data_IF_758124172149
#
_entry.id   IF_758124172149
#
_cell.length_a   1.000
_cell.length_b   1.000
_cell.length_c   1.000
_cell.angle_alpha   90.00
_cell.angle_beta   90.00
_cell.angle_gamma   90.00
#
_symmetry.space_group_name_H-M   'P 1'
#
loop_
_entity.id
_entity.type
_entity.pdbx_description
1 polymer ?
#
# COMPACT_ATOMS: atom_id res chain seq x y z
N UNK A 1 35.98 -59.53 -28.87
CA UNK A 1 36.34 -57.77 -28.83
C UNK A 1 34.85 -57.51 -28.83
N UNK A 2 34.22 -57.17 -27.51
CA UNK A 2 32.25 -56.47 -27.10
C UNK A 2 32.70 -54.88 -27.07
N UNK A 3 31.99 -54.24 -27.95
CA UNK A 3 31.97 -53.16 -27.94
C UNK A 3 30.67 -52.25 -27.04
N UNK A 4 31.07 -52.21 -25.67
CA UNK A 4 29.72 -51.69 -24.43
C UNK A 4 29.27 -50.21 -25.26
N UNK A 5 28.27 -50.08 -25.78
CA UNK A 5 27.94 -48.62 -26.48
C UNK A 5 27.11 -48.36 -25.05
N UNK A 6 28.14 -47.08 -24.29
CA UNK A 6 27.33 -46.83 -23.45
C UNK A 6 26.18 -45.73 -23.96
N UNK A 7 24.83 -45.66 -23.45
CA UNK A 7 23.55 -44.60 -23.83
C UNK A 7 23.85 -44.04 -22.55
N UNK A 8 24.42 -42.58 -22.69
CA UNK A 8 23.60 -41.83 -22.35
C UNK A 8 22.55 -41.19 -22.56
N UNK A 9 21.23 -41.98 -21.28
CA UNK A 9 19.84 -40.50 -21.09
C UNK A 9 19.96 -39.75 -20.47
N UNK A 10 20.62 -38.45 -21.56
CA UNK A 10 20.19 -36.95 -20.51
C UNK A 10 18.42 -36.61 -20.33
N UNK A 11 18.08 -36.95 -19.23
CA UNK A 11 17.13 -36.39 -18.83
C UNK A 11 17.17 -35.19 -18.56
N UNK A 12 16.32 -34.54 -19.64
CA UNK A 12 16.25 -33.22 -19.36
C UNK A 12 15.03 -33.01 -18.65
N UNK A 13 15.44 -32.46 -17.20
CA UNK A 13 14.47 -31.60 -16.46
C UNK A 13 13.81 -30.58 -17.11
N UNK A 14 13.14 -30.88 -17.45
CA UNK A 14 11.90 -29.20 -17.94
C UNK A 14 11.55 -28.54 -16.71
N UNK A 15 12.83 -27.37 -16.22
CA UNK A 15 11.89 -26.59 -15.29
C UNK A 15 11.07 -25.77 -15.67
N UNK A 16 9.36 -26.35 -15.11
CA UNK A 16 8.78 -25.81 -15.86
C UNK A 16 8.89 -24.44 -14.92
N UNK A 17 9.42 -23.92 -15.61
CA UNK A 17 9.26 -21.88 -15.51
C UNK A 17 8.28 -21.47 -14.44
N UNK A 18 7.93 -21.51 -13.20
CA UNK A 18 7.18 -21.26 -12.81
C UNK A 18 6.49 -19.98 -12.99
N UNK A 19 5.64 -19.81 -13.77
CA UNK A 19 4.97 -18.43 -13.96
C UNK A 19 5.23 -17.11 -12.87
N UNK A 20 6.05 -16.23 -13.29
CA UNK A 20 6.04 -15.49 -12.19
C UNK A 20 4.03 -14.88 -12.01
N UNK A 21 4.21 -14.48 -11.08
CA UNK A 21 2.80 -13.85 -10.44
C UNK A 21 2.79 -13.01 -9.01
N UNK A 22 2.33 -12.11 -9.02
CA UNK A 22 1.95 -11.17 -8.28
C UNK A 22 0.91 -11.88 -7.38
N UNK A 23 1.30 -12.02 -5.73
CA UNK A 23 0.17 -12.58 -4.75
C UNK A 23 -0.10 -12.07 -3.78
N UNK A 24 -1.35 -11.21 -3.10
CA UNK A 24 -1.05 -10.61 -2.44
C UNK A 24 -1.93 -11.01 -1.07
N UNK A 25 -2.06 -11.09 0.23
CA UNK A 25 -2.69 -11.27 1.05
C UNK A 25 -3.13 -9.75 2.27
N UNK A 26 -4.59 -9.64 2.47
CA UNK A 26 -4.64 -8.45 3.10
C UNK A 26 -5.14 -10.12 4.66
N UNK A 27 -4.40 -9.55 5.56
CA UNK A 27 -4.07 -10.49 6.61
C UNK A 27 -5.36 -10.18 7.92
N UNK A 28 -6.04 -10.85 8.19
CA UNK A 28 -6.97 -10.54 9.43
C UNK A 28 -6.14 -10.36 10.67
N UNK A 29 -5.65 -9.05 11.11
CA UNK A 29 -4.95 -8.55 12.02
C UNK A 29 -6.31 -8.60 12.87
N UNK A 30 -7.55 -8.33 12.83
CA UNK A 30 -8.46 -7.36 13.90
C UNK A 30 -9.10 -6.24 13.57
N UNK A 31 -8.63 -4.99 14.45
CA UNK A 31 -8.39 -3.38 14.15
C UNK A 31 -7.47 -3.15 13.50
N UNK A 32 -7.15 -3.06 12.21
CA UNK A 32 -5.78 -2.52 11.78
C UNK A 32 -5.42 -2.94 10.38
N UNK A 33 -3.98 -2.79 9.62
CA UNK A 33 -3.65 -3.28 8.31
C UNK A 33 -2.58 -4.13 8.95
N UNK A 34 -2.69 -4.88 7.69
CA UNK A 34 -1.34 -5.51 7.63
C UNK A 34 -1.67 -6.81 6.05
N UNK A 35 -0.92 -5.67 5.39
CA UNK A 35 -0.71 -6.74 3.55
C UNK A 35 0.29 -6.99 3.41
N UNK A 36 0.71 -8.60 3.04
CA UNK A 36 1.54 -9.47 2.38
C UNK A 36 1.42 -9.41 1.15
N UNK A 37 2.86 -9.26 0.15
CA UNK A 37 2.73 -9.47 -0.82
C UNK A 37 4.04 -10.00 -1.85
N UNK A 38 4.29 -11.41 -2.20
CA UNK A 38 4.90 -11.92 -2.97
C UNK A 38 5.46 -11.37 -4.45
N UNK A 39 6.32 -10.93 -4.57
CA UNK A 39 6.63 -10.14 -5.80
C UNK A 39 7.06 -10.97 -6.65
N UNK A 40 6.80 -10.93 -8.24
CA UNK A 40 6.92 -11.99 -9.61
C UNK A 40 8.44 -12.54 -9.84
N UNK A 41 9.33 -11.75 -8.96
CA UNK A 41 11.08 -12.14 -9.60
C UNK A 41 11.09 -12.86 -7.86
N UNK A 42 10.38 -12.85 -6.85
CA UNK A 42 10.63 -13.84 -5.69
C UNK A 42 11.02 -13.02 -4.43
N UNK A 43 10.97 -11.69 -4.82
CA UNK A 43 10.75 -10.94 -3.52
C UNK A 43 9.76 -10.78 -2.74
N UNK A 44 9.75 -10.20 -1.53
CA UNK A 44 8.24 -10.08 -0.79
C UNK A 44 8.20 -8.84 -0.12
N UNK A 45 6.70 -8.01 -0.11
CA UNK A 45 6.57 -6.80 1.02
C UNK A 45 5.36 -6.94 2.33
N UNK A 46 5.62 -6.55 3.11
CA UNK A 46 4.72 -6.06 4.36
C UNK A 46 4.47 -4.92 4.46
N UNK A 47 3.31 -4.42 4.13
CA UNK A 47 2.83 -3.49 4.25
C UNK A 47 1.76 -3.08 5.66
N UNK A 48 2.35 -2.36 7.05
CA UNK A 48 1.80 -2.22 8.14
C UNK A 48 1.92 -3.94 8.77
N UNK A 49 1.82 -3.73 10.14
CA UNK A 49 1.76 -5.19 10.84
C UNK A 49 0.76 -5.22 11.98
N UNK A 50 -0.28 -4.17 11.59
CA UNK A 50 -1.48 -4.82 12.65
C UNK A 50 -1.15 -3.67 14.33
N UNK A 51 -1.89 -4.34 14.83
CA UNK A 51 -2.33 -3.76 16.10
C UNK A 51 -1.05 -4.57 16.81
N UNK A 52 -0.94 -5.83 16.78
CA UNK A 52 -0.35 -6.58 17.87
C UNK A 52 1.25 -7.40 17.28
N UNK A 53 0.64 -7.82 16.04
CA UNK A 53 2.11 -8.59 15.00
C UNK A 53 1.68 -10.22 15.30
N UNK A 54 0.51 -10.51 16.19
CA UNK A 54 0.58 -12.08 16.37
C UNK A 54 0.34 -12.50 15.17
N UNK A 55 -0.53 -12.68 14.71
CA UNK A 55 -1.60 -12.70 13.71
C UNK A 55 -0.30 -12.86 12.46
N UNK A 56 0.15 -11.67 12.27
CA UNK A 56 1.29 -11.76 11.04
C UNK A 56 2.38 -12.24 11.05
N UNK A 57 3.34 -12.67 12.40
CA UNK A 57 3.97 -13.24 12.92
C UNK A 57 3.26 -14.78 12.16
N UNK A 58 2.20 -15.20 12.61
CA UNK A 58 2.01 -16.75 12.64
C UNK A 58 1.81 -16.86 11.39
N UNK A 59 0.99 -16.04 10.54
CA UNK A 59 1.00 -15.77 8.98
C UNK A 59 1.93 -15.99 8.46
N UNK A 60 3.56 -15.29 8.34
CA UNK A 60 4.80 -15.35 7.58
C UNK A 60 5.54 -16.67 8.31
N UNK A 61 5.26 -17.28 9.46
CA UNK A 61 5.77 -18.60 9.97
C UNK A 61 5.25 -19.34 8.72
N UNK A 62 3.53 -19.39 8.65
CA UNK A 62 2.72 -20.57 8.03
C UNK A 62 3.24 -20.35 6.25
N UNK A 63 3.87 -19.38 5.62
CA UNK A 63 4.91 -19.17 4.75
C UNK A 63 6.20 -19.43 4.79
N UNK A 64 6.83 -19.88 5.94
CA UNK A 64 7.93 -20.32 5.91
C UNK A 64 8.85 -19.28 5.57
N UNK A 65 8.35 -17.59 5.70
CA UNK A 65 9.33 -16.48 5.55
C UNK A 65 10.05 -16.02 6.79
N UNK A 66 11.53 -16.20 6.54
CA UNK A 66 12.62 -16.17 7.46
C UNK A 66 12.82 -14.46 7.04
N UNK A 67 12.63 -14.41 6.25
CA UNK A 67 13.28 -12.52 5.88
C UNK A 67 12.31 -12.25 4.78
N UNK A 68 12.08 -10.70 5.33
CA UNK A 68 10.95 -9.42 4.68
C UNK A 68 12.56 -8.45 3.58
N UNK A 69 12.21 -8.50 2.56
CA UNK A 69 12.93 -7.84 1.38
C UNK A 69 12.39 -6.15 1.89
N UNK A 70 11.01 -5.97 2.31
CA UNK A 70 10.35 -4.80 2.11
C UNK A 70 9.32 -4.51 3.54
N UNK A 71 9.62 -3.50 4.20
CA UNK A 71 8.85 -3.85 5.60
C UNK A 71 7.95 -2.15 5.25
N UNK A 72 7.21 -2.07 5.37
CA UNK A 72 6.62 -0.28 5.16
C UNK A 72 5.81 0.29 5.89
N UNK A 73 5.86 0.95 6.79
CA UNK A 73 4.34 1.62 7.48
C UNK A 73 4.33 3.33 6.99
N UNK A 74 2.74 2.68 6.80
CA UNK A 74 2.03 3.86 6.07
C UNK A 74 2.01 4.97 6.87
N UNK A 75 1.39 4.99 8.12
CA UNK A 75 1.68 5.82 8.89
C UNK A 75 1.81 5.61 10.70
N UNK A 76 2.41 6.08 11.44
CA UNK A 76 2.75 5.90 12.86
C UNK A 76 1.05 5.59 14.11
N UNK A 77 0.09 5.32 13.84
CA UNK A 77 -0.52 4.93 14.30
C UNK A 77 -0.72 3.30 14.54
N UNK A 78 -1.64 3.02 15.99
CA UNK A 78 -1.47 1.71 16.40
C UNK A 78 -1.19 -0.04 15.98
N UNK A 79 -2.94 0.79 15.55
CA UNK A 79 -3.10 -0.08 14.79
C UNK A 79 -2.23 -0.80 13.14
N UNK A 80 -0.95 0.07 13.26
CA UNK A 80 -0.57 0.09 11.81
C UNK A 80 0.76 -0.84 12.00
N UNK A 81 1.68 0.94 13.06
CA UNK A 81 3.11 0.09 13.58
C UNK A 81 3.21 -0.97 14.70
N UNK A 82 2.03 -1.41 15.42
CA UNK A 82 2.50 -2.26 16.67
C UNK A 82 3.19 -3.44 16.24
N UNK A 83 2.32 -3.89 15.33
CA UNK A 83 2.30 -5.43 14.88
C UNK A 83 3.86 -6.01 14.35
N UNK A 84 4.59 -4.50 13.62
CA UNK A 84 5.98 -4.61 12.99
C UNK A 84 7.34 -4.69 13.98
N UNK A 85 7.36 -4.13 15.18
CA UNK A 85 7.87 -4.35 15.97
C UNK A 85 7.88 -6.42 16.48
N UNK A 86 7.24 -7.02 16.30
CA UNK A 86 7.46 -8.06 16.80
C UNK A 86 7.88 -8.92 15.48
N UNK A 87 7.48 -8.29 13.73
CA UNK A 87 8.06 -8.55 12.92
C UNK A 87 9.47 -8.37 12.77
N UNK A 88 9.82 -7.56 13.22
CA UNK A 88 11.10 -7.24 13.57
C UNK A 88 12.48 -8.27 14.69
N UNK A 89 10.93 -8.38 15.51
CA UNK A 89 12.20 -9.57 16.75
C UNK A 89 12.25 -11.29 16.10
N UNK A 90 11.53 -11.15 14.81
CA UNK A 90 11.22 -12.92 14.44
C UNK A 90 11.20 -12.73 12.93
N UNK A 91 11.77 -11.80 12.19
CA UNK A 91 12.54 -11.82 10.65
C UNK A 91 13.65 -11.21 10.51
N UNK A 92 14.67 -11.20 9.66
CA UNK A 92 15.40 -10.60 8.86
C UNK A 92 14.50 -9.54 7.84
N UNK A 93 15.02 -7.98 7.96
CA UNK A 93 14.21 -7.07 7.48
C UNK A 93 15.58 -6.24 6.49
N UNK A 94 15.19 -6.30 5.25
CA UNK A 94 16.33 -5.29 4.24
C UNK A 94 16.14 -4.50 4.10
N UNK A 95 14.90 -4.35 4.04
CA UNK A 95 14.38 -2.29 4.14
C UNK A 95 13.39 -1.72 4.65
N UNK A 96 13.24 -0.91 5.44
CA UNK A 96 12.31 -0.46 5.74
C UNK A 96 11.45 1.07 5.03
N UNK A 97 10.79 1.36 4.87
CA UNK A 97 10.23 2.78 4.65
C UNK A 97 9.00 3.43 5.51
N UNK A 98 9.61 4.34 5.47
CA UNK A 98 8.18 5.05 6.84
C UNK A 98 8.02 6.18 6.28
N UNK A 99 6.88 6.78 6.80
CA UNK A 99 6.65 8.29 6.50
C UNK A 99 7.45 9.16 7.91
N UNK A 100 7.54 10.55 7.48
CA UNK A 100 8.44 11.82 8.25
C UNK A 100 7.76 11.94 9.54
N UNK A 101 6.13 11.41 9.42
CA UNK A 101 4.99 11.52 10.56
C UNK A 101 5.65 11.42 11.91
N UNK A 102 5.41 11.99 13.06
CA UNK A 102 5.48 11.52 14.22
C UNK A 102 4.24 11.68 15.24
N UNK A 103 3.62 10.60 15.68
CA UNK A 103 2.24 10.80 16.57
C UNK A 103 2.73 10.97 17.86
N UNK A 104 2.30 11.92 18.15
CA UNK A 104 2.89 12.53 19.86
C UNK A 104 1.95 11.83 20.78
N UNK A 105 1.26 11.22 20.15
CA UNK A 105 0.12 10.16 21.29
C UNK A 105 0.51 8.69 20.74
N UNK A 106 1.26 8.14 20.30
CA UNK A 106 2.06 7.19 19.94
C UNK A 106 2.93 6.70 20.99
N UNK A 107 3.21 5.38 21.61
CA UNK A 107 4.10 5.01 22.44
C UNK A 107 5.01 4.13 21.91
N UNK A 108 5.82 4.60 21.15
CA UNK A 108 6.79 3.82 20.44
C UNK A 108 6.85 3.69 19.28
N UNK A 109 6.45 4.10 18.18
CA UNK A 109 6.28 4.36 16.76
C UNK A 109 8.10 4.34 16.45
N UNK A 110 8.50 5.75 17.05
CA UNK A 110 10.02 5.81 16.73
C UNK A 110 10.73 4.41 17.28
N UNK A 111 10.42 3.95 17.91
CA UNK A 111 11.46 2.31 18.17
C UNK A 111 11.08 1.62 16.96
N UNK A 112 10.29 2.03 16.17
CA UNK A 112 10.51 0.92 14.44
C UNK A 112 11.57 1.44 13.79
N UNK A 113 12.36 2.71 13.87
CA UNK A 113 13.26 3.33 13.31
C UNK A 113 14.63 2.65 13.86
N UNK A 114 14.81 2.65 15.57
CA UNK A 114 15.56 2.01 16.14
C UNK A 114 15.67 0.88 15.93
N UNK A 115 14.54 0.04 15.58
CA UNK A 115 14.66 -1.06 15.32
C UNK A 115 15.17 -1.76 13.85
N UNK A 116 14.98 -0.42 13.01
CA UNK A 116 15.86 -0.69 11.87
C UNK A 116 17.06 -0.09 11.43
N UNK A 117 17.48 0.59 12.35
CA UNK A 117 18.71 0.78 12.47
C UNK A 117 19.59 0.11 13.82
N UNK A 118 19.16 -0.94 14.43
CA UNK A 118 20.01 -2.25 14.97
C UNK A 118 19.96 -2.96 14.22
N UNK A 119 18.83 -3.33 12.53
CA UNK A 119 19.11 -4.68 11.67
C UNK A 119 20.47 -4.66 10.96
N UNK A 120 21.48 -5.41 11.24
CA UNK A 120 22.49 -5.71 10.27
C UNK A 120 21.96 -5.23 8.78
N UNK A 121 22.53 -4.49 8.11
CA UNK A 121 21.80 -4.32 6.72
C UNK A 121 20.68 -4.16 6.03
N UNK A 122 20.12 -3.53 7.18
CA UNK A 122 18.17 -2.75 6.78
C UNK A 122 18.98 -1.44 6.32
N UNK A 123 17.94 -1.13 5.39
CA UNK A 123 18.39 0.14 4.54
C UNK A 123 16.62 1.36 4.99
N UNK A 124 17.26 2.29 5.94
CA UNK A 124 15.67 3.15 6.02
C UNK A 124 15.41 4.15 4.87
N UNK A 125 14.14 3.70 4.68
CA UNK A 125 14.13 5.11 3.35
C UNK A 125 12.45 5.63 3.65
N UNK A 126 12.64 7.34 3.66
CA UNK A 126 11.48 7.89 3.74
C UNK A 126 11.39 8.50 2.14
N UNK A 127 10.29 7.89 1.33
CA UNK A 127 10.18 8.23 -0.01
C UNK A 127 9.35 9.34 -0.06
N UNK A 128 9.31 9.80 -1.09
CA UNK A 128 8.24 10.78 -1.22
C UNK A 128 7.49 11.06 -2.36
N UNK A 129 6.83 11.56 -3.04
CA UNK A 129 5.54 11.74 -3.38
C UNK A 129 5.90 12.06 -5.16
N UNK A 130 5.36 10.79 -5.91
CA UNK A 130 6.52 10.96 -6.97
C UNK A 130 7.43 10.10 -7.05
N UNK A 131 7.82 9.43 -6.26
CA UNK A 131 9.08 8.45 -6.06
C UNK A 131 8.60 7.10 -6.94
N UNK A 132 9.17 6.12 -7.48
CA UNK A 132 9.36 5.21 -8.13
C UNK A 132 10.43 4.06 -7.04
N UNK A 133 10.02 3.53 -6.31
CA UNK A 133 10.55 2.55 -6.10
C UNK A 133 10.91 1.29 -6.51
N UNK A 134 11.67 0.48 -6.44
CA UNK A 134 12.45 -0.44 -7.38
C UNK A 134 12.39 -1.59 -6.41
N UNK A 135 11.46 -2.55 -6.08
CA UNK A 135 11.60 -3.47 -5.66
C UNK A 135 10.92 -4.62 -6.43
N UNK A 136 11.07 -5.07 -7.38
CA UNK A 136 11.09 -6.29 -8.40
C UNK A 136 11.40 -5.11 -10.16
N UNK A 137 11.66 -6.20 -10.92
CA UNK A 137 11.99 -5.13 -12.52
C UNK A 137 10.77 -5.49 -13.13
N UNK A 138 9.61 -6.32 -12.73
CA UNK A 138 8.56 -6.88 -13.21
C UNK A 138 7.46 -5.37 -12.98
N UNK A 139 7.55 -4.94 -11.35
CA UNK A 139 6.80 -4.06 -10.86
C UNK A 139 6.91 -2.69 -11.26
N UNK A 140 6.07 -2.01 -11.14
CA UNK A 140 5.73 -0.54 -11.29
C UNK A 140 5.41 -0.30 -10.06
N UNK A 141 6.02 0.52 -8.96
CA UNK A 141 5.56 0.74 -7.39
C UNK A 141 5.55 2.25 -7.80
N UNK A 142 4.98 3.42 -7.26
CA UNK A 142 5.19 4.56 -7.24
C UNK A 142 3.89 4.61 -5.81
N UNK A 143 5.03 6.13 -5.40
CA UNK A 143 4.66 6.77 -4.22
C UNK A 143 3.45 7.98 -4.50
N UNK A 144 2.66 7.53 -3.95
CA UNK A 144 1.29 8.61 -4.34
C UNK A 144 1.03 9.70 -3.12
N UNK A 145 1.25 9.00 -2.33
CA UNK A 145 1.38 10.34 -1.00
C UNK A 145 2.42 9.64 0.60
N UNK A 146 2.41 11.01 0.41
CA UNK A 146 3.54 10.46 2.04
C UNK A 146 3.60 12.40 2.83
N UNK A 147 4.26 11.99 3.74
CA UNK A 147 4.68 13.26 4.67
C UNK A 147 6.10 13.61 3.96
N UNK A 148 6.25 14.61 3.16
CA UNK A 148 7.91 15.11 3.01
C UNK A 148 8.48 15.24 4.32
N UNK A 149 7.90 16.51 4.71
CA UNK A 149 8.40 16.63 6.16
C UNK A 149 8.43 16.37 7.53
N UNK A 150 9.43 16.35 8.56
CA UNK A 150 8.46 15.89 9.89
C UNK A 150 7.52 16.67 10.06
N UNK A 151 6.38 16.08 10.46
CA UNK A 151 5.14 16.52 10.92
C UNK A 151 5.56 15.58 12.35
N UNK A 152 5.14 16.55 12.99
CA UNK A 152 4.36 16.02 14.56
C UNK A 152 3.39 16.34 15.02
N UNK A 153 2.38 15.43 15.15
CA UNK A 153 0.96 15.38 15.78
C UNK A 153 0.12 15.28 16.53
N UNK A 154 -0.61 15.31 17.43
CA UNK A 154 -1.58 14.74 17.92
C UNK A 154 -2.79 14.76 17.46
N UNK A 155 -3.39 15.17 16.56
CA UNK A 155 -4.45 15.67 15.58
C UNK A 155 -4.33 13.95 14.48
N UNK A 156 -5.17 13.09 14.89
CA UNK A 156 -5.11 11.58 13.86
C UNK A 156 -5.46 12.37 12.62
N UNK A 157 -6.53 13.02 12.33
CA UNK A 157 -6.60 13.21 10.52
C UNK A 157 -5.16 13.41 9.64
N UNK A 158 -4.42 14.75 10.76
CA UNK A 158 -3.28 14.95 10.02
C UNK A 158 -2.32 13.56 9.88
N UNK A 159 -1.93 12.67 11.07
CA UNK A 159 -1.19 11.65 11.35
C UNK A 159 -1.93 10.63 9.68
N UNK A 160 -3.19 10.57 9.79
CA UNK A 160 -3.97 9.92 8.76
C UNK A 160 -3.12 10.49 7.55
N UNK A 161 -3.57 11.15 7.28
CA UNK A 161 -2.98 12.30 6.02
C UNK A 161 -1.52 12.00 5.75
N UNK A 162 -0.76 11.94 6.34
CA UNK A 162 0.91 11.57 6.20
C UNK A 162 1.05 10.03 5.55
N UNK A 163 -0.26 8.72 5.38
CA UNK A 163 0.20 7.58 4.91
C UNK A 163 0.56 7.78 3.82
N UNK A 164 1.63 6.89 3.76
CA UNK A 164 2.77 6.43 2.63
C UNK A 164 1.60 5.80 1.60
N UNK A 165 1.08 6.54 0.65
CA UNK A 165 0.02 5.66 -0.20
C UNK A 165 0.83 5.48 -1.34
N UNK A 166 0.43 3.96 -2.20
CA UNK A 166 1.83 3.03 -3.26
C UNK A 166 0.50 2.82 -3.96
N UNK A 167 0.90 2.87 -5.14
CA UNK A 167 0.18 2.38 -6.60
C UNK A 167 1.20 1.38 -6.96
N UNK A 168 1.22 0.23 -6.69
CA UNK A 168 1.43 -1.18 -7.90
C UNK A 168 1.31 -1.44 -8.91
N UNK A 169 1.78 -1.57 -9.76
CA UNK A 169 1.53 -1.92 -11.78
C UNK A 169 1.92 -3.12 -11.83
N UNK A 170 1.38 -3.94 -12.09
CA UNK A 170 1.54 -5.35 -12.82
C UNK A 170 0.81 -5.90 -13.92
N UNK A 171 1.34 -6.73 -14.67
CA UNK A 171 0.55 -7.42 -15.44
C UNK A 171 -0.92 -6.44 -16.41
N UNK A 172 -1.21 -5.34 -17.00
CA UNK A 172 -2.24 -4.57 -17.00
C UNK A 172 -3.43 -4.48 -15.64
N UNK A 173 -2.48 -4.97 -14.40
CA UNK A 173 -3.52 -4.36 -13.37
C UNK A 173 -2.71 -3.64 -12.33
N UNK A 174 -3.76 -2.69 -12.05
CA UNK A 174 -2.96 -1.57 -11.06
C UNK A 174 -3.63 -1.99 -9.53
N UNK A 175 -2.44 -1.67 -8.21
CA UNK A 175 -3.27 -1.95 -7.13
C UNK A 175 -2.62 -0.77 -6.50
N UNK A 176 -3.57 -0.39 -5.29
CA UNK A 176 -3.61 1.07 -4.61
C UNK A 176 -3.96 0.52 -3.06
N UNK A 177 -2.93 1.29 -2.63
CA UNK A 177 -3.37 0.84 -1.25
C UNK A 177 -2.99 2.66 -0.31
N UNK A 178 -3.61 2.90 0.25
CA UNK A 178 -4.02 4.35 1.05
C UNK A 178 -3.52 4.88 2.02
N UNK A 179 -3.23 3.17 2.96
CA UNK A 179 -3.26 3.23 4.71
C UNK A 179 -4.40 4.09 4.67
N UNK A 180 -4.40 5.02 5.60
CA UNK A 180 -5.71 5.64 5.91
C UNK A 180 -5.88 7.20 5.38
N UNK A 181 -5.26 7.04 4.85
CA UNK A 181 -5.37 9.03 3.84
C UNK A 181 -6.94 8.99 3.31
N UNK A 182 -7.36 10.23 4.07
CA UNK A 182 -8.86 10.79 3.95
C UNK A 182 -9.06 11.56 2.48
N UNK A 183 -9.93 11.77 2.52
CA UNK A 183 -10.56 13.11 1.29
C UNK A 183 -9.32 14.20 0.58
N UNK A 184 -9.06 14.45 1.90
CA UNK A 184 -8.15 15.74 1.29
C UNK A 184 -7.00 15.27 0.62
N UNK A 185 -6.29 13.96 0.73
CA UNK A 185 -5.38 13.50 0.36
C UNK A 185 -5.91 12.86 -0.99
N UNK A 186 -7.33 12.31 -1.14
CA UNK A 186 -7.95 11.51 -2.33
C UNK A 186 -8.15 12.85 -3.59
N UNK A 187 -8.26 13.90 -3.16
CA UNK A 187 -8.66 15.02 -3.55
C UNK A 187 -7.21 15.89 -4.40
N UNK A 188 -6.31 15.66 -3.49
CA UNK A 188 -5.10 16.06 -3.98
C UNK A 188 -4.38 15.21 -4.99
N UNK A 189 -3.96 14.00 -4.77
CA UNK A 189 -3.61 12.68 -5.64
C UNK A 189 -4.66 13.10 -6.91
N UNK A 190 -5.98 13.10 -7.04
CA UNK A 190 -6.66 13.36 -8.02
C UNK A 190 -5.97 14.75 -9.12
N UNK A 191 -5.45 15.49 -8.64
CA UNK A 191 -5.36 16.94 -9.15
C UNK A 191 -3.63 16.57 -9.94
N UNK A 192 -3.04 15.92 -8.73
CA UNK A 192 -1.33 15.31 -9.43
C UNK A 192 -1.68 14.32 -10.39
N UNK A 193 -1.93 13.22 -10.29
CA UNK A 193 -2.40 12.09 -10.95
C UNK A 193 -3.23 11.65 -12.16
N UNK A 194 -4.02 12.88 -12.41
CA UNK A 194 -5.14 13.10 -13.62
C UNK A 194 -5.56 11.75 -14.11
N UNK A 195 -4.53 10.99 -14.70
CA UNK A 195 -4.93 9.53 -15.18
C UNK A 195 -4.21 8.44 -14.34
N UNK A 196 -3.54 8.83 -13.44
CA UNK A 196 -2.22 7.74 -13.12
C UNK A 196 -3.45 6.37 -11.91
N UNK A 197 -4.31 6.77 -11.58
CA UNK A 197 -4.76 6.84 -10.34
C UNK A 197 -5.76 4.82 -10.73
N UNK A 198 -6.10 4.70 -11.82
CA UNK A 198 -6.79 3.48 -12.39
C UNK A 198 -6.21 2.19 -11.27
N UNK A 199 -6.87 1.50 -11.09
CA UNK A 199 -6.61 0.25 -10.07
C UNK A 199 -7.73 -0.71 -10.04
N UNK A 200 -7.43 -1.94 -10.18
CA UNK A 200 -8.30 -2.82 -10.23
C UNK A 200 -8.58 -3.56 -9.11
N UNK A 201 -7.63 -3.54 -8.07
CA UNK A 201 -7.45 -3.30 -6.73
C UNK A 201 -7.44 -2.64 -6.21
N UNK A 202 -8.02 -2.42 -5.23
CA UNK A 202 -7.90 -1.03 -4.01
C UNK A 202 -7.99 -1.76 -2.31
N UNK A 203 -6.83 -1.49 -1.48
CA UNK A 203 -7.29 -1.50 -0.40
C UNK A 203 -8.05 -0.56 -0.18
N UNK A 204 -8.98 -0.52 0.82
CA UNK A 204 -9.96 0.70 0.84
C UNK A 204 -9.20 1.16 1.86
N UNK A 205 -9.15 2.70 2.16
CA UNK A 205 -8.63 3.49 3.13
C UNK A 205 -9.45 3.85 4.36
N UNK A 206 -8.62 4.25 5.38
CA UNK A 206 -9.02 3.68 6.70
C UNK A 206 -10.03 3.28 7.11
N UNK A 207 -9.95 1.69 6.68
CA UNK A 207 -10.45 0.60 7.10
C UNK A 207 -12.12 0.67 6.62
N UNK A 208 -12.54 1.81 5.84
CA UNK A 208 -13.69 2.01 5.28
C UNK A 208 -14.72 3.04 6.09
N UNK A 209 -13.63 4.02 6.88
CA UNK A 209 -14.30 5.07 7.14
C UNK A 209 -14.85 6.07 6.51
N UNK A 210 -16.18 6.59 6.72
CA UNK A 210 -16.84 7.42 6.09
C UNK A 210 -16.35 8.91 5.55
N UNK A 211 -15.24 8.93 5.83
CA UNK A 211 -14.03 9.85 5.45
C UNK A 211 -13.19 10.07 4.22
N UNK A 212 -13.56 8.76 3.84
CA UNK A 212 -12.12 8.05 2.94
C UNK A 212 -13.29 7.86 1.96
N UNK A 213 -12.02 7.38 0.81
CA UNK A 213 -12.90 6.46 -0.76
C UNK A 213 -14.45 7.06 -0.76
N UNK A 214 -13.99 8.59 -1.44
CA UNK A 214 -15.25 9.40 -1.80
C UNK A 214 -15.77 8.89 -3.01
N UNK A 215 -16.94 8.87 -3.77
CA UNK A 215 -17.35 8.92 -4.89
C UNK A 215 -16.48 9.62 -6.40
N UNK A 216 -15.96 10.68 -6.12
CA UNK A 216 -15.43 11.37 -6.94
C UNK A 216 -13.92 10.19 -7.05
N UNK A 217 -13.19 10.04 -5.95
CA UNK A 217 -11.91 9.48 -6.02
C UNK A 217 -12.43 8.38 -6.67
N UNK A 218 -13.25 7.24 -6.50
CA UNK A 218 -13.50 6.23 -6.88
C UNK A 218 -13.82 6.02 -8.52
N UNK A 219 -14.63 7.10 -8.90
CA UNK A 219 -15.06 7.22 -10.49
C UNK A 219 -13.29 7.48 -11.00
N UNK A 220 -11.92 7.80 -10.56
CA UNK A 220 -10.95 7.83 -10.79
C UNK A 220 -10.38 6.40 -10.81
N UNK A 221 -10.35 5.70 -9.48
CA UNK A 221 -9.51 4.49 -9.27
C UNK A 221 -10.25 3.30 -10.17
N UNK A 222 -11.82 3.43 -10.24
CA UNK A 222 -12.28 2.29 -10.70
C UNK A 222 -12.14 0.82 -10.77
N UNK A 223 -11.93 0.28 -8.93
CA UNK A 223 -11.23 -0.41 -8.52
C UNK A 223 -13.04 -1.74 -8.87
N UNK A 224 -11.90 -3.07 -9.29
CA UNK A 224 -12.65 -3.82 -9.75
C UNK A 224 -13.05 -4.67 -8.65
N UNK A 225 -12.11 -4.81 -7.19
CA UNK A 225 -12.01 -5.19 -6.07
C UNK A 225 -12.02 -4.41 -5.31
N UNK A 226 -12.19 -4.90 -4.31
CA UNK A 226 -12.06 -3.35 -2.94
C UNK A 226 -12.01 -3.94 -1.42
N UNK A 227 -10.91 -4.43 -0.78
CA UNK A 227 -10.30 -5.18 0.37
C UNK A 227 -10.05 -4.54 1.28
N UNK A 228 -10.90 -4.75 2.58
CA UNK A 228 -11.17 -4.12 3.50
C UNK A 228 -10.83 -4.77 4.85
N UNK A 229 -9.98 -3.96 5.48
CA UNK A 229 -9.48 -5.02 6.43
C UNK A 229 -9.85 -3.89 7.85
N UNK A 230 -10.85 -4.55 8.72
CA UNK A 230 -11.13 -4.22 10.32
C UNK A 230 -11.57 -5.41 11.18
N UNK A 231 -11.92 -4.93 12.66
CA UNK A 231 -11.83 -5.70 13.29
C UNK A 231 -13.39 -5.84 13.34
N UNK A 232 -14.31 -6.99 13.99
CA UNK A 232 -15.38 -7.09 13.88
C UNK A 232 -15.77 -6.43 15.61
N UNK A 233 -17.34 -6.21 15.83
CA UNK A 233 -17.16 -4.89 16.59
C UNK A 233 -16.59 -3.82 17.20
N UNK A 234 -15.33 -3.01 16.26
CA UNK A 234 -14.06 -2.30 16.51
C UNK A 234 -15.18 -0.99 17.15
N UNK A 235 -14.33 -0.14 17.71
CA UNK A 235 -15.05 1.21 18.55
C UNK A 235 -15.56 2.11 17.59
N UNK A 236 -14.72 1.99 16.36
CA UNK A 236 -14.91 3.16 15.48
C UNK A 236 -16.27 2.77 14.18
N UNK A 237 -17.02 1.51 14.51
CA UNK A 237 -17.87 1.41 13.56
C UNK A 237 -17.61 0.67 12.43
N UNK A 238 -16.25 0.80 12.37
CA UNK A 238 -15.68 0.30 10.63
C UNK A 238 -16.16 -0.81 10.19
N UNK A 239 -16.60 -0.91 9.03
CA UNK A 239 -17.26 -0.25 8.26
C UNK A 239 -18.04 0.85 8.12
N UNK A 240 -18.19 2.12 7.94
CA UNK A 240 -19.05 2.90 7.77
C UNK A 240 -20.20 2.64 6.69
N UNK A 241 -21.14 2.72 6.63
CA UNK A 241 -22.40 2.34 5.56
C UNK A 241 -22.32 2.93 4.67
N UNK A 242 -22.07 4.57 4.83
CA UNK A 242 -21.60 5.37 3.73
C UNK A 242 -20.56 4.76 2.22
N UNK A 243 -19.07 4.67 3.15
CA UNK A 243 -18.31 4.10 2.65
C UNK A 243 -18.33 3.14 1.49
N UNK A 244 -19.20 1.79 1.79
CA UNK A 244 -19.88 0.32 1.37
C UNK A 244 -20.93 1.09 0.18
N UNK A 245 -21.84 2.12 0.28
CA UNK A 245 -22.54 2.36 -0.56
C UNK A 245 -21.84 3.39 -1.74
N UNK A 246 -20.85 3.87 -1.44
CA UNK A 246 -20.17 4.61 -2.53
C UNK A 246 -18.79 3.35 -3.38
N UNK A 247 -18.52 2.66 -2.46
CA UNK A 247 -17.88 1.57 -3.27
C UNK A 247 -18.66 0.60 -4.31
N UNK A 248 -19.82 -0.29 -3.71
CA UNK A 248 -20.93 -0.80 -4.15
C UNK A 248 -21.15 0.01 -5.66
N UNK A 249 -21.69 1.79 -5.73
CA UNK A 249 -21.87 2.39 -6.14
C UNK A 249 -20.74 2.44 -7.82
N UNK A 250 -19.90 2.65 -6.91
CA UNK A 250 -18.54 2.65 -8.10
C UNK A 250 -18.52 1.15 -8.66
N UNK A 251 -19.11 0.17 -8.20
CA UNK A 251 -19.21 -1.66 -9.24
C UNK A 251 -17.88 -2.13 -8.30
N UNK A 252 -17.06 -1.83 -7.01
CA UNK A 252 -16.28 -2.87 -6.90
C UNK A 252 -16.77 -4.05 -5.83
N UNK A 253 -16.27 -5.01 -6.10
CA UNK A 253 -16.58 -6.45 -5.19
C UNK A 253 -16.28 -6.60 -4.48
N UNK A 254 -16.31 -6.34 -3.00
CA UNK A 254 -15.97 -6.35 -1.75
C UNK A 254 -15.57 -7.25 -1.37
N UNK A 255 -14.79 -7.56 -0.37
CA UNK A 255 -14.16 -7.81 0.37
C UNK A 255 -13.38 -7.82 1.53
N UNK A 256 -13.70 -8.70 2.52
CA UNK A 256 -13.44 -8.11 4.16
C UNK A 256 -12.68 -9.09 4.89
N UNK A 257 -11.74 -8.82 5.81
CA UNK A 257 -11.32 -9.49 6.97
C UNK A 257 -12.10 -9.85 7.82
N UNK A 258 -13.37 -9.64 7.78
CA UNK A 258 -14.18 -10.26 8.87
C UNK A 258 -14.31 -12.21 8.94
N UNK A 259 -14.33 -12.79 8.01
CA UNK A 259 -14.30 -14.11 7.93
C UNK A 259 -12.72 -14.41 7.43
N UNK A 260 -11.49 -13.61 7.90
CA UNK A 260 -10.06 -13.71 8.07
C UNK A 260 -9.32 -13.54 6.55
N UNK A 261 -8.36 -13.63 6.63
CA UNK A 261 -7.41 -13.42 5.41
C UNK A 261 -7.75 -13.47 3.91
N UNK A 262 -7.92 -12.45 3.51
CA UNK A 262 -8.37 -12.24 1.87
C UNK A 262 -6.99 -12.59 1.39
N UNK A 263 -7.06 -13.28 -0.22
CA UNK A 263 -6.32 -12.73 -0.98
C UNK A 263 -6.44 -12.88 -2.34
N UNK A 264 -5.40 -12.01 -3.06
CA UNK A 264 -5.81 -12.37 -4.74
C UNK A 264 -4.41 -12.79 -5.79
N UNK A 265 -4.34 -13.33 -6.99
CA UNK A 265 -3.50 -13.68 -7.57
C UNK A 265 -3.51 -12.90 -9.04
N UNK A 266 -2.34 -11.89 -9.41
CA UNK A 266 -2.36 -11.42 -10.73
C UNK A 266 -1.23 -12.18 -11.12
N UNK A 267 -2.33 -13.04 -12.64
CA UNK A 267 -0.75 -14.27 -13.24
C UNK A 267 0.09 -13.40 -14.17
N UNK A 268 1.32 -14.11 -14.23
CA UNK A 268 2.28 -13.71 -15.43
C UNK A 268 1.73 -13.62 -16.24
N UNK A 269 1.99 -12.26 -17.37
CA UNK A 269 1.50 -12.02 -18.45
C UNK A 269 1.80 -13.35 -19.62
N UNK A 270 0.77 -13.23 -20.42
CA UNK A 270 1.40 -14.76 -21.22
C UNK A 270 1.98 -14.61 -22.06
N UNK A 271 3.17 -15.65 -22.22
CA UNK A 271 3.69 -16.03 -23.57
C UNK A 271 3.80 -15.22 -24.94
N UNK A 272 4.74 -14.33 -24.99
CA UNK A 272 4.32 -13.77 -26.76
C UNK A 272 3.78 -12.50 -26.30
N UNK A 273 3.26 -12.12 -25.34
CA UNK A 273 2.86 -11.07 -24.99
C UNK A 273 4.16 -10.22 -24.56
N UNK A 274 3.98 -9.01 -24.78
CA UNK A 274 5.33 -7.79 -24.04
C UNK A 274 4.58 -7.27 -22.69
N UNK A 275 5.67 -7.15 -22.29
CA UNK A 275 4.71 -6.21 -20.76
C UNK A 275 4.18 -5.35 -21.15
N UNK A 276 2.83 -4.60 -20.41
CA UNK A 276 2.32 -3.61 -20.21
C UNK A 276 2.93 -2.58 -20.78
N UNK A 277 2.75 -1.50 -21.36
CA UNK A 277 3.58 -0.17 -21.25
C UNK A 277 3.31 0.37 -19.78
N UNK A 278 4.48 0.58 -19.39
CA UNK A 278 4.31 1.47 -18.14
C UNK A 278 3.29 2.47 -17.68
N UNK A 279 2.11 3.11 -16.82
CA UNK A 279 1.59 3.83 -16.82
C UNK A 279 2.48 5.24 -16.90
N UNK A 280 1.73 6.12 -17.78
CA UNK A 280 2.70 7.28 -17.49
C UNK A 280 1.71 8.36 -16.44
N UNK A 281 2.62 8.44 -15.56
CA UNK A 281 2.09 9.57 -14.99
C UNK A 281 2.06 10.77 -15.24
N UNK A 282 1.37 11.78 -15.89
CA UNK A 282 1.44 12.88 -16.57
C UNK A 282 1.69 14.19 -15.29
N UNK A 283 2.47 14.43 -15.11
CA UNK A 283 3.43 15.04 -14.80
C UNK A 283 2.88 16.31 -15.34
N UNK A 284 1.97 17.04 -14.28
CA UNK A 284 1.59 18.28 -15.20
C UNK A 284 1.95 18.98 -13.82
N UNK A 285 2.86 20.06 -13.87
CA UNK A 285 3.01 21.47 -13.30
C UNK A 285 1.70 21.83 -12.75
N UNK A 286 1.17 21.92 -11.32
CA UNK A 286 -0.16 22.49 -10.82
C UNK A 286 0.78 23.14 -9.52
N UNK A 287 0.77 24.75 -9.78
CA UNK A 287 0.96 25.19 -8.84
C UNK A 287 0.00 25.37 -7.22
N UNK A 288 0.61 25.59 -6.35
CA UNK A 288 -0.25 25.54 -4.97
C UNK A 288 -1.50 26.35 -5.09
N UNK A 289 -0.96 27.74 -5.99
CA UNK A 289 -2.31 28.20 -6.23
C UNK A 289 -3.66 27.84 -6.71
N UNK A 290 -3.15 27.31 -8.27
CA UNK A 290 -3.77 26.35 -8.88
C UNK A 290 -4.38 25.12 -7.67
N UNK A 291 -3.91 24.57 -6.92
CA UNK A 291 -4.81 23.63 -6.50
C UNK A 291 -5.69 23.89 -5.39
N UNK A 292 -5.78 25.06 -5.47
CA UNK A 292 -7.07 25.81 -4.83
C UNK A 292 -7.81 26.73 -5.09
N UNK A 293 -7.75 26.98 -6.93
CA UNK A 293 -9.11 27.48 -7.29
C UNK A 293 -8.89 26.74 -8.74
N UNK A 294 -9.07 25.35 -8.48
CA UNK A 294 -9.35 23.97 -9.68
C UNK A 294 -10.73 24.22 -9.90
N UNK A 295 -10.96 24.64 -10.64
CA UNK A 295 -12.95 24.28 -11.19
C UNK A 295 -13.47 22.81 -10.59
N UNK A 296 -14.32 22.68 -9.34
CA UNK A 296 -14.82 21.71 -8.96
C UNK A 296 -14.57 21.13 -7.70
N UNK A 297 -13.59 21.86 -6.81
CA UNK A 297 -13.37 21.99 -5.55
C UNK A 297 -14.85 22.59 -5.39
N UNK A 298 -15.90 21.61 -4.87
CA UNK A 298 -16.94 22.11 -4.47
C UNK A 298 -17.37 22.73 -3.04
N UNK A 299 -16.18 23.09 -2.53
CA UNK A 299 -16.93 23.38 -0.97
C UNK A 299 -17.78 22.54 -0.07
N UNK A 300 -17.97 21.92 -0.16
CA UNK A 300 -19.31 20.91 0.91
C UNK A 300 -19.13 20.66 2.05
N UNK A 301 -19.00 21.31 2.71
CA UNK A 301 -18.48 21.49 4.44
C UNK A 301 -18.87 19.64 5.05
N UNK A 302 -20.08 19.17 4.38
CA UNK A 302 -20.20 17.91 4.56
C UNK A 302 -18.90 16.98 4.79
N UNK A 303 -18.37 16.98 3.34
CA UNK A 303 -17.40 16.08 3.04
C UNK A 303 -16.10 16.44 3.29
N UNK A 304 -16.05 17.55 4.01
CA UNK A 304 -14.68 18.39 4.46
C UNK A 304 -14.67 18.35 6.14
N UNK A 305 -14.27 17.76 6.68
CA UNK A 305 -13.83 18.63 8.00
C UNK A 305 -12.97 19.60 7.58
N UNK A 306 -12.67 20.82 8.25
CA UNK A 306 -11.75 21.42 8.30
C UNK A 306 -10.50 20.86 8.94
N UNK A 307 -9.49 20.21 7.95
CA UNK A 307 -8.06 19.79 8.12
C UNK A 307 -7.31 20.91 8.09
N UNK A 308 -6.76 21.33 9.60
CA UNK A 308 -6.08 22.30 9.59
C UNK A 308 -4.92 22.30 8.34
N UNK A 309 -4.84 23.55 7.42
CA UNK A 309 -4.49 23.54 6.45
C UNK A 309 -2.95 23.04 6.58
N UNK A 310 -2.69 21.97 5.73
CA UNK A 310 -1.85 22.75 4.69
C UNK A 310 -0.52 21.46 4.55
N UNK A 311 -0.33 20.23 5.33
CA UNK A 311 0.76 19.66 5.42
C UNK A 311 1.12 18.49 3.99
N UNK A 312 -0.18 18.47 3.64
CA UNK A 312 -0.64 17.56 2.45
C UNK A 312 -0.55 18.46 1.48
N UNK A 313 -1.08 19.62 1.30
CA UNK A 313 -0.61 20.49 0.26
C UNK A 313 0.03 21.15 -0.43
N UNK A 314 0.99 21.15 0.96
CA UNK A 314 2.55 22.08 0.70
C UNK A 314 3.22 20.77 -0.39
N UNK A 315 3.09 19.69 0.29
CA UNK A 315 4.13 18.83 -0.16
C UNK A 315 3.89 18.65 -1.79
N UNK A 316 2.40 18.23 -2.08
CA UNK A 316 2.53 18.43 -3.61
C UNK A 316 2.72 19.62 -4.41
N UNK A 317 2.98 20.68 -4.11
CA UNK A 317 3.38 21.64 -4.53
C UNK A 317 5.29 21.50 -5.05
N UNK A 318 5.76 20.57 -3.95
CA UNK A 318 7.46 20.76 -4.32
C UNK A 318 7.39 19.81 -5.79
N UNK A 319 6.72 19.56 -6.37
CA UNK A 319 6.92 18.64 -7.73
C UNK A 319 6.39 18.66 -8.38
N UNK A 320 5.82 20.43 -8.63
CA UNK A 320 5.54 21.05 -9.63
C UNK A 320 6.39 21.60 -10.47
N UNK A 321 7.42 21.69 -10.56
CA UNK A 321 8.86 22.29 -10.84
C UNK A 321 9.63 21.20 -11.63
#
# INVERSE_FOLDING_TARGET
MAKSLLVLTLILFSASALRAQLTGYVIDVGQGDAIYLELPSGGNVLIDGGPSGEAVSEFLRSKGVTTIDHVVLTHPHSDHYRGLKKVFAVTDVKNFYDTRAENLDAKGDNNLRELAAAEPACGTWFPEAGDELKWDPQVTVKVLNTCSETVQSRDNDVINNCSLALRLFYNGNGLLFMGDAEAAVENAMMLVFKHGLSSSILKVSHHGSRYSSTSKFLSRVRPEYAYISFGVGNVYRHPHTEALERLKTAGAKLLDTSGGTQSFTIPAPARGQGFPPKPVFSDSSVTADELFLAPGFDGNPADYREVGAAPAITQLSIYAE
#
